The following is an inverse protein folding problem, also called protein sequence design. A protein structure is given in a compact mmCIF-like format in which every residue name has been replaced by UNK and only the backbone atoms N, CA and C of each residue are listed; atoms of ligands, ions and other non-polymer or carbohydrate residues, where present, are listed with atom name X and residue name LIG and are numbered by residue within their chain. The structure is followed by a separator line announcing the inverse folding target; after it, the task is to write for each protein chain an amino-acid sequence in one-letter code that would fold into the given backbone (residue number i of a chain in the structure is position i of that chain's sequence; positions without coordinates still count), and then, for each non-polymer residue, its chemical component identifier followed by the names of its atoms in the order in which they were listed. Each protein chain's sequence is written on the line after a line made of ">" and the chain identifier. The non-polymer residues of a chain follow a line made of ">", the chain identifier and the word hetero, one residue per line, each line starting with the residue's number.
data_IF_584428133212
#
_entry.id   IF_584428133212
#
_cell.length_a   1.000
_cell.length_b   1.000
_cell.length_c   1.000
_cell.angle_alpha   90.00
_cell.angle_beta   90.00
_cell.angle_gamma   90.00
#
_symmetry.space_group_name_H-M   'P 1'
#
loop_
_entity.id
_entity.type
_entity.pdbx_description
1 polymer ?
#
# COMPACT_ATOMS: atom_id res chain seq x y z
N UNK A 1 15.44 -9.68 0.97
CA UNK A 1 13.66 -9.13 1.07
C UNK A 1 13.50 -9.45 2.93
N UNK A 2 13.83 -8.56 3.16
CA UNK A 2 14.51 -8.66 4.94
C UNK A 2 13.01 -8.19 5.55
N UNK A 3 12.60 -6.75 5.58
CA UNK A 3 11.45 -6.06 6.32
C UNK A 3 10.39 -6.66 6.41
N UNK A 4 9.74 -7.34 5.29
CA UNK A 4 8.63 -8.17 5.88
C UNK A 4 8.58 -9.30 6.97
N UNK A 5 9.60 -9.83 7.07
CA UNK A 5 9.56 -10.77 7.58
C UNK A 5 10.11 -10.08 9.17
N UNK A 6 10.94 -8.98 9.42
CA UNK A 6 11.83 -8.45 10.35
C UNK A 6 9.96 -8.13 11.29
N UNK A 7 9.15 -7.11 10.02
CA UNK A 7 7.84 -7.02 10.66
C UNK A 7 6.75 -7.48 11.19
N UNK A 8 6.83 -8.98 10.89
CA UNK A 8 6.14 -10.16 11.06
C UNK A 8 6.51 -10.39 12.55
N UNK A 9 8.18 -10.48 12.55
CA UNK A 9 8.58 -11.01 13.70
C UNK A 9 8.43 -10.09 15.08
N UNK A 10 8.67 -9.01 15.19
CA UNK A 10 8.19 -7.63 16.00
C UNK A 10 6.70 -8.18 16.32
N UNK A 11 5.54 -8.29 15.19
CA UNK A 11 4.17 -8.45 15.38
C UNK A 11 4.15 -9.93 16.23
N UNK A 12 4.39 -10.90 16.23
CA UNK A 12 4.35 -11.91 16.86
C UNK A 12 5.42 -11.76 18.12
N UNK A 13 6.23 -11.07 18.28
CA UNK A 13 6.93 -10.73 19.50
C UNK A 13 6.22 -10.05 20.45
N UNK A 14 5.44 -8.88 20.04
CA UNK A 14 4.64 -7.65 21.02
C UNK A 14 3.00 -8.81 21.51
N UNK A 15 2.78 -9.44 20.62
CA UNK A 15 1.38 -9.73 20.64
C UNK A 15 1.02 -11.32 20.68
N UNK A 16 2.25 -12.10 21.75
CA UNK A 16 1.85 -13.37 22.35
C UNK A 16 0.37 -13.71 22.43
N UNK A 17 0.12 -14.72 21.48
CA UNK A 17 -1.15 -15.71 21.79
C UNK A 17 -2.29 -15.06 20.33
N UNK A 18 -1.82 -13.83 19.73
CA UNK A 18 -2.27 -13.72 18.62
C UNK A 18 -2.05 -14.60 17.47
N UNK A 19 -3.21 -15.20 16.63
CA UNK A 19 -3.35 -15.68 15.56
C UNK A 19 -2.91 -15.34 14.44
N UNK A 20 -2.20 -16.34 13.72
CA UNK A 20 -1.22 -16.11 12.14
C UNK A 20 -2.49 -14.88 11.52
N UNK A 21 -3.74 -14.91 11.10
CA UNK A 21 -4.53 -14.42 10.36
C UNK A 21 -4.43 -13.16 10.81
N UNK A 22 -4.26 -13.00 12.36
CA UNK A 22 -4.42 -11.79 12.93
C UNK A 22 -2.93 -11.05 12.84
N UNK A 23 -2.05 -11.96 12.87
CA UNK A 23 -0.51 -11.26 12.41
C UNK A 23 -0.54 -10.83 11.40
N UNK A 24 -0.90 -11.38 9.75
CA UNK A 24 -0.65 -10.76 8.75
C UNK A 24 -1.63 -9.97 8.29
N UNK A 25 -3.05 -10.26 8.92
CA UNK A 25 -4.11 -8.51 8.72
C UNK A 25 -3.28 -7.30 9.31
N UNK A 26 -2.10 -7.45 10.42
CA UNK A 26 -2.14 -6.16 11.00
C UNK A 26 -0.56 -5.71 10.42
N UNK A 27 0.46 -6.69 9.72
CA UNK A 27 0.99 -6.71 9.07
C UNK A 27 0.60 -5.88 7.63
N UNK A 28 -0.31 -5.82 7.16
CA UNK A 28 -0.87 -5.45 5.44
C UNK A 28 -1.44 -4.63 5.76
N UNK A 29 -1.57 -3.85 7.15
CA UNK A 29 -2.45 -2.46 8.00
C UNK A 29 -1.63 -1.64 8.13
N UNK A 30 -0.28 -2.07 8.89
CA UNK A 30 0.73 -0.86 9.44
C UNK A 30 2.12 -1.06 9.11
N UNK A 31 2.30 -1.98 8.07
CA UNK A 31 3.68 -2.18 7.35
C UNK A 31 4.33 -1.05 6.59
N UNK A 32 3.57 -0.27 6.17
CA UNK A 32 4.19 0.87 5.61
C UNK A 32 4.71 2.10 6.35
N UNK A 33 3.95 2.11 7.59
CA UNK A 33 4.14 3.24 8.58
C UNK A 33 5.32 2.47 9.28
N UNK A 34 5.19 1.20 9.73
CA UNK A 34 6.34 0.25 10.53
C UNK A 34 7.86 0.54 9.66
N UNK A 35 7.64 0.77 8.10
CA UNK A 35 8.81 0.55 7.69
C UNK A 35 9.28 2.19 7.18
N UNK A 36 8.60 2.98 6.96
CA UNK A 36 8.96 4.50 7.23
C UNK A 36 9.38 4.83 8.66
N UNK A 37 8.59 4.44 9.89
CA UNK A 37 9.78 4.31 11.05
C UNK A 37 11.29 3.77 11.09
N UNK A 38 11.09 2.56 10.57
CA UNK A 38 12.42 1.98 10.77
C UNK A 38 13.44 2.14 9.62
N UNK A 39 13.17 2.93 8.38
CA UNK A 39 14.14 3.67 7.41
C UNK A 39 14.68 4.65 8.32
N UNK A 40 13.76 5.71 8.70
CA UNK A 40 14.14 7.00 9.51
C UNK A 40 15.29 7.19 10.57
N UNK A 41 14.94 5.75 11.04
CA UNK A 41 15.82 5.63 12.52
C UNK A 41 17.09 4.80 11.66
N UNK A 42 17.51 4.42 11.10
CA UNK A 42 18.71 4.03 10.16
C UNK A 42 19.62 5.00 10.12
N UNK A 43 20.84 5.73 11.16
CA UNK A 43 21.60 6.67 10.57
C UNK A 43 22.53 6.68 9.58
N UNK A 44 22.55 5.67 8.98
CA UNK A 44 23.50 5.27 7.67
C UNK A 44 23.03 5.26 6.52
N UNK A 45 21.71 5.62 6.38
CA UNK A 45 20.79 5.23 5.14
C UNK A 45 21.09 5.72 3.68
N UNK A 46 22.25 5.18 2.99
CA UNK A 46 22.84 5.49 2.03
C UNK A 46 21.64 5.32 0.36
N UNK A 47 20.74 5.04 0.49
CA UNK A 47 20.54 4.43 -0.43
C UNK A 47 18.36 5.27 -0.56
N UNK A 48 18.79 5.95 -1.52
CA UNK A 48 17.56 7.19 -2.29
C UNK A 48 16.73 5.90 -2.03
N UNK A 49 16.72 4.84 -2.98
CA UNK A 49 15.60 3.90 -3.27
C UNK A 49 14.52 3.23 -2.24
N UNK A 50 15.81 3.26 -0.75
CA UNK A 50 14.60 2.85 0.38
C UNK A 50 14.00 3.60 0.85
N UNK A 51 14.18 5.11 0.39
CA UNK A 51 13.75 6.36 1.09
C UNK A 51 12.26 6.19 0.67
N UNK A 52 12.61 6.25 -0.93
CA UNK A 52 11.29 6.46 -1.92
C UNK A 52 10.47 5.34 -1.43
N UNK A 53 10.70 3.87 -1.18
CA UNK A 53 9.91 2.94 -0.93
C UNK A 53 9.42 2.84 0.41
N UNK A 54 9.57 3.75 1.16
CA UNK A 54 9.22 3.50 2.74
C UNK A 54 8.13 4.66 2.84
N UNK A 55 7.94 5.54 1.95
CA UNK A 55 7.10 6.20 1.85
C UNK A 55 5.79 5.54 1.66
N UNK A 56 5.39 4.37 1.45
CA UNK A 56 4.83 3.67 0.66
C UNK A 56 4.04 4.42 -1.30
N UNK A 57 2.85 3.59 -1.25
CA UNK A 57 2.47 3.68 -2.68
C UNK A 57 1.66 5.19 -2.35
N UNK A 58 1.23 5.83 -3.54
CA UNK A 58 0.38 6.60 -3.51
C UNK A 58 -1.13 5.97 -3.95
N UNK A 59 -1.56 6.88 -2.34
CA UNK A 59 -3.15 6.85 -2.55
C UNK A 59 -4.65 7.18 -3.44
N UNK A 60 -3.58 8.57 -4.34
CA UNK A 60 -4.11 8.58 -5.57
C UNK A 60 -4.04 7.78 -6.45
N UNK A 61 -5.52 7.25 -7.26
CA UNK A 61 -5.09 6.99 -8.31
C UNK A 61 -5.86 7.71 -9.25
N UNK A 62 -5.68 8.00 -10.69
CA UNK A 62 -6.03 8.63 -11.69
C UNK A 62 -7.37 7.61 -12.07
N UNK A 63 -8.31 8.46 -12.32
CA UNK A 63 -9.51 7.70 -12.75
C UNK A 63 -10.06 8.75 -13.93
N UNK A 64 -10.88 7.92 -15.17
CA UNK A 64 -10.94 8.52 -16.09
C UNK A 64 -12.81 8.20 -16.30
N UNK A 65 -13.08 8.63 -17.13
CA UNK A 65 -14.65 8.55 -17.48
C UNK A 65 -15.33 8.18 -18.20
N UNK A 66 -14.07 8.05 -19.59
CA UNK A 66 -14.19 7.47 -20.38
C UNK A 66 -13.30 6.81 -20.95
N UNK A 67 -12.62 5.43 -21.65
CA UNK A 67 -11.82 5.14 -21.99
C UNK A 67 -12.14 4.05 -24.26
N UNK A 68 -11.14 4.93 -24.63
CA UNK A 68 -10.83 4.23 -25.44
C UNK A 68 -10.12 3.04 -25.98
N UNK A 69 -10.89 1.63 -26.05
CA UNK A 69 -10.54 0.53 -25.55
C UNK A 69 -10.84 -0.13 -27.55
N UNK A 70 -10.12 -0.21 -28.21
CA UNK A 70 -10.03 -0.66 -29.43
C UNK A 70 -10.78 -0.44 -30.67
N UNK A 71 -10.82 1.36 -30.66
CA UNK A 71 -11.93 1.80 -31.07
C UNK A 71 -13.40 1.66 -30.46
N UNK A 72 -13.35 1.12 -29.56
CA UNK A 72 -15.04 1.22 -28.69
C UNK A 72 -14.58 2.19 -27.40
N UNK A 73 -15.77 3.29 -27.40
CA UNK A 73 -15.65 4.48 -26.23
C UNK A 73 -16.28 3.51 -25.13
N UNK A 74 -16.08 3.35 -23.73
CA UNK A 74 -16.36 2.72 -22.24
C UNK A 74 -16.41 3.62 -21.45
N UNK A 75 -17.76 4.06 -20.97
CA UNK A 75 -18.17 4.98 -20.05
C UNK A 75 -18.05 4.48 -18.58
N UNK A 76 -17.40 4.85 -17.30
CA UNK A 76 -17.88 4.77 -16.05
C UNK A 76 -19.74 5.03 -16.12
N UNK A 77 -19.61 4.42 -14.77
CA UNK A 77 -21.00 4.58 -14.61
C UNK A 77 -21.57 5.72 -14.22
N UNK A 78 -20.85 6.65 -13.15
CA UNK A 78 -20.73 7.92 -13.28
C UNK A 78 -20.75 9.25 -14.09
N UNK A 79 -20.68 8.67 -15.60
CA UNK A 79 -20.59 9.61 -16.46
C UNK A 79 -22.00 9.09 -17.42
N UNK A 80 -22.11 8.04 -17.51
CA UNK A 80 -23.73 7.29 -17.71
C UNK A 80 -24.78 7.86 -17.30
N UNK A 81 -24.69 8.09 -15.88
CA UNK A 81 -25.41 8.89 -14.99
C UNK A 81 -25.74 10.53 -15.10
N UNK A 82 -25.10 10.73 -15.80
CA UNK A 82 -25.65 12.42 -15.93
C UNK A 82 -26.17 12.44 -17.86
N UNK A 83 -26.76 11.18 -18.19
CA UNK A 83 -27.04 11.26 -20.17
C UNK A 83 -28.67 10.31 -19.68
N UNK A 84 -28.83 10.26 -18.35
CA UNK A 84 -30.33 9.76 -18.09
C UNK A 84 -31.21 11.03 -17.81
N UNK A 85 -32.30 11.71 -18.37
CA UNK A 85 -32.97 12.32 -18.33
C UNK A 85 -34.18 11.46 -17.63
#
# INVERSE_FOLDING_TARGET
>A
VPYVDEHLAVLRQENPGRSESWVRNKHMSSFNEWLKNRIARLQNLSSETLQWLSQGPEWSATTWQGYDINGYTFHTVKQDSKCTV
#
